data_IF_184491065562
#
_entry.id   IF_184491065562
#
_cell.length_a   1.000
_cell.length_b   1.000
_cell.length_c   1.000
_cell.angle_alpha   90.00
_cell.angle_beta   90.00
_cell.angle_gamma   90.00
#
_symmetry.space_group_name_H-M   'P 1'
#
loop_
_entity.id
_entity.type
_entity.pdbx_description
1 polymer ?
#
# COMPACT_ATOMS: atom_id res chain seq x y z
N UNK A 1 33.28 21.89 -24.76
CA UNK A 1 33.20 20.99 -26.21
C UNK A 1 31.77 20.16 -26.00
N UNK A 2 31.05 20.48 -26.95
CA UNK A 2 29.90 19.55 -27.34
C UNK A 2 30.09 18.15 -27.29
N UNK A 3 29.52 17.46 -27.20
CA UNK A 3 29.33 16.32 -26.69
C UNK A 3 29.39 15.50 -28.24
N UNK A 4 29.16 14.60 -28.94
CA UNK A 4 28.71 13.46 -30.45
C UNK A 4 27.43 13.54 -29.45
N UNK A 5 26.41 13.49 -30.77
CA UNK A 5 24.88 13.26 -30.92
C UNK A 5 24.63 11.61 -30.20
N UNK A 6 25.62 11.11 -30.89
CA UNK A 6 25.55 9.56 -30.59
C UNK A 6 26.16 9.56 -29.34
N UNK A 7 27.50 10.31 -28.34
CA UNK A 7 27.49 9.53 -26.98
C UNK A 7 26.48 9.90 -26.44
N UNK A 8 25.76 11.27 -26.50
CA UNK A 8 24.44 11.66 -26.33
C UNK A 8 23.25 10.80 -26.03
N UNK A 9 23.34 10.18 -27.28
CA UNK A 9 22.04 9.13 -27.25
C UNK A 9 22.52 7.75 -26.51
N UNK A 10 23.90 7.41 -26.28
CA UNK A 10 24.27 5.77 -25.81
C UNK A 10 23.88 6.80 -24.17
N UNK A 11 24.42 7.54 -23.86
CA UNK A 11 23.85 8.01 -22.45
C UNK A 11 22.63 8.28 -22.55
N UNK A 12 21.32 8.56 -23.00
CA UNK A 12 19.81 8.14 -22.88
C UNK A 12 19.76 6.93 -22.80
N UNK A 13 20.09 6.00 -23.44
CA UNK A 13 20.30 4.26 -23.65
C UNK A 13 20.55 3.53 -22.22
N UNK A 14 21.55 4.52 -21.59
CA UNK A 14 21.63 4.06 -20.22
C UNK A 14 21.12 4.71 -19.17
N UNK A 15 20.50 5.68 -19.20
CA UNK A 15 19.86 6.07 -18.09
C UNK A 15 18.75 5.81 -18.16
N UNK A 16 17.84 5.68 -19.16
CA UNK A 16 16.73 4.55 -19.40
C UNK A 16 16.92 3.29 -18.65
N UNK A 17 17.45 2.93 -19.21
CA UNK A 17 18.29 1.71 -18.13
C UNK A 17 18.43 1.87 -16.64
N UNK A 18 18.02 3.18 -16.51
CA UNK A 18 18.38 2.84 -14.77
C UNK A 18 20.07 3.33 -14.77
N UNK A 19 21.04 3.27 -15.56
CA UNK A 19 22.19 3.59 -15.09
C UNK A 19 22.38 4.70 -14.18
N UNK A 20 23.18 4.23 -12.54
CA UNK A 20 23.31 5.53 -12.41
C UNK A 20 24.12 6.93 -12.98
N UNK A 21 24.00 8.04 -12.97
CA UNK A 21 24.98 9.19 -13.79
C UNK A 21 26.03 8.68 -13.05
N UNK A 22 27.06 8.37 -12.61
CA UNK A 22 28.63 7.86 -12.27
C UNK A 22 28.66 6.57 -13.27
N UNK A 23 27.77 5.62 -13.18
CA UNK A 23 28.20 4.38 -13.80
C UNK A 23 28.26 5.02 -15.29
N UNK A 24 27.22 5.72 -16.13
CA UNK A 24 27.18 6.20 -17.52
C UNK A 24 28.59 7.00 -17.53
N UNK A 25 29.01 7.31 -16.83
CA UNK A 25 30.31 8.89 -17.10
C UNK A 25 31.50 8.16 -17.31
N UNK A 26 31.88 6.85 -16.17
CA UNK A 26 32.62 5.83 -16.36
C UNK A 26 33.02 4.96 -17.16
N UNK A 27 31.43 5.06 -17.39
CA UNK A 27 31.59 3.99 -19.30
C UNK A 27 31.45 4.69 -20.36
N UNK A 28 31.08 5.48 -20.70
CA UNK A 28 31.02 7.02 -21.93
C UNK A 28 32.34 7.27 -21.87
N UNK A 29 33.18 7.46 -20.76
CA UNK A 29 34.81 8.33 -20.50
C UNK A 29 34.20 9.59 -20.52
N UNK A 30 33.01 10.12 -19.96
CA UNK A 30 32.70 11.71 -19.61
C UNK A 30 33.47 12.25 -18.65
N UNK A 31 33.95 13.50 -19.19
CA UNK A 31 34.62 14.20 -18.04
C UNK A 31 34.02 14.73 -16.44
N UNK A 32 32.52 15.05 -16.65
CA UNK A 32 31.67 14.79 -15.19
C UNK A 32 30.35 14.57 -15.23
N UNK A 33 29.70 13.72 -14.61
CA UNK A 33 28.23 13.61 -14.48
C UNK A 33 27.25 14.11 -14.57
N UNK A 34 27.67 15.87 -14.09
CA UNK A 34 27.07 16.60 -14.04
C UNK A 34 25.98 17.03 -15.84
N UNK A 35 26.96 16.76 -16.74
CA UNK A 35 26.55 16.61 -17.93
C UNK A 35 24.92 15.74 -18.07
N UNK A 36 25.17 14.25 -17.69
CA UNK A 36 23.93 13.63 -17.90
C UNK A 36 22.48 14.25 -16.88
N UNK A 37 22.87 14.87 -16.00
CA UNK A 37 21.67 15.33 -15.21
C UNK A 37 21.35 16.43 -16.01
N UNK A 38 22.00 17.01 -16.57
CA UNK A 38 21.74 18.79 -17.53
C UNK A 38 20.97 17.89 -18.92
N UNK A 39 21.50 16.80 -19.10
CA UNK A 39 20.82 16.12 -20.68
C UNK A 39 19.56 15.69 -20.27
N UNK A 40 19.49 15.03 -19.13
CA UNK A 40 18.45 14.75 -18.68
C UNK A 40 17.39 15.68 -17.68
N UNK A 41 17.55 16.73 -17.74
CA UNK A 41 16.49 17.92 -17.44
C UNK A 41 16.16 18.10 -18.63
N UNK A 42 16.83 18.66 -19.38
CA UNK A 42 16.62 19.52 -20.90
C UNK A 42 16.29 18.55 -21.72
N UNK A 43 16.36 17.81 -21.63
CA UNK A 43 16.16 16.63 -22.98
C UNK A 43 14.65 15.81 -22.63
N UNK A 44 14.26 16.31 -21.14
CA UNK A 44 12.89 15.68 -20.55
C UNK A 44 13.10 13.90 -20.60
N UNK A 45 14.29 13.53 -20.14
CA UNK A 45 14.43 12.19 -20.06
C UNK A 45 13.66 11.39 -19.14
N UNK A 46 13.85 12.29 -17.66
CA UNK A 46 13.12 11.72 -16.63
C UNK A 46 11.21 11.14 -16.73
N UNK A 47 11.19 12.38 -17.88
CA UNK A 47 9.17 11.74 -18.16
C UNK A 47 9.43 10.69 -19.18
N UNK A 48 10.57 10.32 -19.50
CA UNK A 48 10.83 9.13 -20.47
C UNK A 48 10.68 8.08 -19.50
N UNK A 49 11.05 7.49 -18.18
CA UNK A 49 11.67 6.86 -17.22
C UNK A 49 9.78 6.37 -16.80
N UNK A 50 9.56 5.39 -17.77
CA UNK A 50 8.49 3.96 -17.11
C UNK A 50 8.75 3.57 -15.54
N UNK A 51 7.54 3.79 -14.50
CA UNK A 51 7.69 3.29 -13.31
C UNK A 51 8.06 2.00 -13.43
N UNK A 52 9.40 1.37 -12.84
CA UNK A 52 9.81 -0.02 -13.02
C UNK A 52 9.36 -0.78 -11.65
N UNK A 53 9.18 -1.81 -11.84
CA UNK A 53 8.35 -3.19 -10.94
C UNK A 53 9.70 -3.27 -9.73
N UNK A 54 9.57 -3.31 -8.84
CA UNK A 54 10.61 -3.22 -7.63
C UNK A 54 11.02 -4.79 -8.14
N UNK A 55 10.33 -5.93 -9.14
CA UNK A 55 11.20 -7.10 -9.62
C UNK A 55 12.43 -6.78 -10.21
N UNK A 56 11.89 -6.20 -11.00
CA UNK A 56 12.59 -5.86 -12.41
C UNK A 56 14.07 -4.86 -11.86
N UNK A 57 13.76 -3.77 -10.90
CA UNK A 57 15.25 -3.31 -10.06
C UNK A 57 15.80 -4.57 -9.02
N UNK A 58 15.72 -5.21 -8.65
CA UNK A 58 16.19 -6.06 -7.52
C UNK A 58 16.97 -6.96 -9.20
N UNK A 59 16.47 -7.31 -10.10
CA UNK A 59 17.01 -7.83 -11.23
C UNK A 59 18.15 -7.52 -12.13
N UNK A 60 17.75 -6.45 -12.17
CA UNK A 60 18.73 -5.21 -12.77
C UNK A 60 19.97 -5.16 -11.92
N UNK A 61 19.86 -4.97 -10.54
CA UNK A 61 21.04 -4.79 -9.73
C UNK A 61 21.34 -6.06 -9.62
N UNK A 62 21.18 -7.06 -9.13
CA UNK A 62 21.41 -8.33 -9.25
C UNK A 62 22.66 -8.36 -10.49
N UNK A 63 22.05 -8.69 -11.48
CA UNK A 63 22.67 -9.09 -12.63
C UNK A 63 24.00 -7.73 -13.01
N UNK A 64 24.11 -6.52 -12.47
CA UNK A 64 25.26 -5.84 -12.03
C UNK A 64 26.31 -6.04 -11.48
N UNK A 65 25.83 -6.84 -9.96
CA UNK A 65 26.62 -7.72 -9.05
C UNK A 65 27.35 -8.41 -9.34
N UNK A 66 26.55 -9.45 -10.20
CA UNK A 66 26.86 -10.86 -10.90
C UNK A 66 28.25 -10.37 -11.39
N UNK A 67 28.11 -9.77 -12.28
CA UNK A 67 29.28 -8.92 -13.85
C UNK A 67 30.23 -8.68 -13.17
N UNK A 68 30.65 -7.85 -11.65
CA UNK A 68 31.59 -7.78 -11.34
C UNK A 68 32.44 -8.92 -11.12
N UNK A 69 33.71 -9.11 -11.46
CA UNK A 69 34.72 -10.04 -11.16
C UNK A 69 35.54 -10.12 -9.64
N UNK A 70 35.80 -8.75 -9.30
CA UNK A 70 36.19 -8.40 -7.62
C UNK A 70 35.21 -7.97 -7.24
N UNK A 71 34.18 -8.69 -6.31
CA UNK A 71 33.33 -7.77 -5.05
C UNK A 71 33.78 -7.68 -3.88
N UNK A 72 33.16 -6.60 -3.38
CA UNK A 72 33.90 -6.12 -2.08
C UNK A 72 32.68 -7.18 -1.09
N UNK A 73 33.35 -7.44 0.20
CA UNK A 73 32.14 -8.19 1.34
C UNK A 73 31.02 -7.63 1.29
N UNK A 74 30.92 -6.01 0.97
CA UNK A 74 29.52 -5.71 1.09
C UNK A 74 28.58 -6.03 -0.05
N UNK A 75 29.03 -5.95 -1.56
CA UNK A 75 28.62 -6.01 -2.02
C UNK A 75 28.29 -7.74 -2.61
N UNK A 76 29.09 -8.73 -2.05
CA UNK A 76 28.48 -10.27 -1.68
C UNK A 76 27.56 -9.84 -0.25
N UNK A 77 27.64 -9.37 0.32
CA UNK A 77 26.07 -9.45 1.15
C UNK A 77 24.95 -8.60 0.94
N UNK A 78 25.33 -7.83 0.14
CA UNK A 78 24.27 -7.20 -0.75
C UNK A 78 23.27 -7.88 -1.95
N UNK A 79 24.53 -8.65 -2.75
CA UNK A 79 23.72 -9.55 -3.55
C UNK A 79 23.36 -10.83 -3.06
N UNK A 80 23.77 -11.66 -1.76
CA UNK A 80 22.61 -12.48 -1.25
C UNK A 80 21.73 -12.03 -0.67
N UNK A 81 21.24 -11.24 -0.28
CA UNK A 81 20.25 -10.66 0.29
C UNK A 81 19.13 -10.12 -1.00
N UNK A 82 19.61 -9.75 -2.08
CA UNK A 82 18.77 -9.32 -2.86
C UNK A 82 18.39 -11.04 -3.88
N UNK A 83 19.19 -11.54 -4.17
CA UNK A 83 18.65 -13.26 -4.40
C UNK A 83 17.58 -13.49 -3.46
N UNK A 84 17.83 -13.69 -2.06
CA UNK A 84 16.52 -13.79 -1.20
C UNK A 84 15.90 -13.29 -1.45
N UNK A 85 15.35 -11.88 -1.33
CA UNK A 85 14.40 -11.04 -1.51
C UNK A 85 13.55 -11.47 -2.86
N UNK A 86 14.47 -11.69 -4.32
CA UNK A 86 14.11 -11.89 -5.47
C UNK A 86 13.40 -13.62 -5.10
N UNK A 87 13.80 -14.08 -4.93
CA UNK A 87 13.32 -15.44 -4.75
C UNK A 87 11.75 -15.92 -3.57
N UNK A 88 11.90 -15.36 -2.67
CA UNK A 88 11.23 -14.68 -1.98
C UNK A 88 9.94 -13.88 -2.63
N UNK A 89 10.12 -12.98 -3.58
CA UNK A 89 8.92 -12.10 -4.54
C UNK A 89 8.21 -13.43 -5.39
N UNK A 90 9.30 -14.38 -5.94
CA UNK A 90 8.55 -15.04 -6.55
C UNK A 90 7.78 -16.00 -6.21
N UNK A 91 8.17 -16.76 -5.08
CA UNK A 91 7.56 -17.71 -4.27
C UNK A 91 6.10 -16.86 -3.82
N UNK A 92 5.85 -15.66 -3.72
CA UNK A 92 5.03 -15.06 -3.05
C UNK A 92 3.63 -14.95 -4.37
N UNK A 93 4.90 -14.61 -5.59
CA UNK A 93 3.70 -14.47 -6.69
C UNK A 93 3.27 -16.05 -7.27
N UNK A 94 3.78 -17.17 -7.36
CA UNK A 94 3.01 -18.28 -7.59
C UNK A 94 2.02 -18.93 -6.47
N UNK A 95 2.38 -18.62 -5.19
CA UNK A 95 1.44 -18.41 -4.29
C UNK A 95 0.50 -18.10 -4.43
N UNK A 96 0.10 -16.70 -5.07
CA UNK A 96 -1.09 -15.79 -5.33
C UNK A 96 -1.61 -16.50 -6.86
N UNK A 97 -0.68 -16.84 -7.88
CA UNK A 97 -1.30 -17.36 -8.99
C UNK A 97 -2.15 -18.51 -8.33
N UNK A 98 -1.35 -19.32 -7.84
CA UNK A 98 -2.19 -20.78 -7.23
C UNK A 98 -3.43 -20.22 -6.79
N UNK A 99 -3.65 -19.14 -5.75
CA UNK A 99 -4.62 -18.68 -5.23
C UNK A 99 -5.88 -18.52 -5.98
N UNK A 100 -5.11 -17.52 -6.92
CA UNK A 100 -6.52 -16.74 -8.06
C UNK A 100 -6.81 -17.98 -8.76
N UNK A 101 -6.19 -19.10 -9.07
CA UNK A 101 -6.50 -20.09 -10.05
C UNK A 101 -8.09 -21.34 -9.55
N UNK A 102 -7.22 -21.51 -8.00
CA UNK A 102 -7.95 -22.33 -7.24
C UNK A 102 -9.47 -21.13 -6.78
N UNK A 103 -9.84 -20.11 -6.71
CA UNK A 103 -11.07 -19.31 -6.73
C UNK A 103 -11.60 -18.91 -7.70
N UNK A 104 -10.79 -19.06 -8.79
CA UNK A 104 -11.37 -19.13 -10.39
C UNK A 104 -11.96 -20.20 -10.71
N UNK A 105 -11.43 -21.41 -10.25
CA UNK A 105 -11.95 -22.88 -10.36
C UNK A 105 -13.37 -23.09 -9.37
N UNK A 106 -13.58 -22.67 -8.33
CA UNK A 106 -14.44 -22.75 -7.68
C UNK A 106 -15.66 -21.71 -7.62
N UNK A 107 -15.41 -20.55 -8.16
CA UNK A 107 -16.04 -19.78 -8.91
C UNK A 107 -17.12 -20.42 -10.44
N UNK A 108 -16.25 -21.18 -11.29
CA UNK A 108 -16.60 -22.16 -12.21
C UNK A 108 -17.45 -23.43 -11.87
N UNK A 109 -17.16 -24.24 -10.86
CA UNK A 109 -17.78 -25.02 -10.21
C UNK A 109 -19.68 -24.43 -9.28
N UNK A 110 -19.48 -23.13 -9.12
CA UNK A 110 -20.79 -22.73 -8.65
C UNK A 110 -21.68 -22.16 -9.37
N UNK A 111 -21.59 -22.13 -11.26
CA UNK A 111 -21.95 -21.74 -11.97
C UNK A 111 -22.86 -22.58 -13.17
N UNK A 112 -23.80 -23.81 -12.25
CA UNK A 112 -24.56 -24.50 -13.13
C UNK A 112 -25.63 -23.47 -13.11
N UNK A 113 -26.32 -23.13 -14.88
CA UNK A 113 -27.35 -22.48 -15.07
C UNK A 113 -29.11 -23.12 -14.42
N UNK A 114 -29.36 -22.77 -13.63
CA UNK A 114 -30.80 -23.21 -12.96
C UNK A 114 -31.98 -22.55 -14.25
N UNK A 115 -33.04 -23.49 -14.79
CA UNK A 115 -33.55 -23.41 -15.81
C UNK A 115 -34.41 -21.74 -15.56
N UNK A 116 -34.27 -21.27 -17.25
CA UNK A 116 -35.27 -20.36 -17.05
C UNK A 116 -36.82 -20.35 -16.73
N UNK A 117 -37.28 -20.07 -15.74
CA UNK A 117 -38.66 -19.64 -15.15
C UNK A 117 -39.28 -18.13 -15.99
N UNK A 118 -40.11 -18.45 -16.67
CA UNK A 118 -40.73 -17.48 -17.68
C UNK A 118 -41.54 -16.47 -16.93
N UNK A 119 -41.89 -15.22 -17.24
CA UNK A 119 -42.79 -14.22 -16.57
C UNK A 119 -44.39 -14.50 -15.92
N UNK A 120 -44.43 -14.15 -14.93
CA UNK A 120 -45.70 -13.70 -13.86
C UNK A 120 -46.28 -12.78 -13.72
N UNK A 121 -47.12 -12.49 -14.20
CA UNK A 121 -47.86 -11.03 -13.65
C UNK A 121 -48.36 -10.54 -12.34
N UNK A 122 -48.13 -9.68 -11.92
CA UNK A 122 -48.81 -9.20 -10.61
C UNK A 122 -50.32 -9.58 -10.07
N UNK A 123 -50.46 -10.41 -8.94
CA UNK A 123 -51.11 -10.18 -7.99
C UNK A 123 -51.06 -10.21 -6.15
N UNK A 124 -51.18 -8.97 -6.06
CA UNK A 124 -51.42 -8.43 -4.70
C UNK A 124 -51.94 -9.52 -4.00
N UNK A 125 -51.85 -10.10 -2.89
CA UNK A 125 -52.93 -10.46 -1.29
C UNK A 125 -51.56 -10.81 -0.68
N UNK A 126 -51.49 -10.42 0.76
CA UNK A 126 -51.00 -10.40 1.85
C UNK A 126 -50.75 -11.49 2.61
N UNK A 127 -49.89 -11.73 3.32
CA UNK A 127 -49.83 -12.77 4.24
C UNK A 127 -48.23 -13.55 4.48
N UNK A 128 -47.78 -12.80 6.18
CA UNK A 128 -46.53 -13.37 6.56
C UNK A 128 -45.15 -14.06 5.98
N UNK A 129 -44.51 -13.54 5.59
CA UNK A 129 -43.21 -13.93 4.33
C UNK A 129 -41.55 -13.92 5.96
N UNK A 130 -41.44 -14.91 6.14
CA UNK A 130 -40.37 -15.25 6.76
C UNK A 130 -39.34 -14.16 6.03
N UNK A 131 -38.39 -13.18 6.87
CA UNK A 131 -37.23 -12.47 6.67
C UNK A 131 -36.04 -13.38 6.88
N UNK A 132 -35.86 -13.58 5.60
CA UNK A 132 -34.56 -13.95 4.83
C UNK A 132 -33.42 -12.76 5.45
N UNK A 133 -32.90 -13.00 6.39
CA UNK A 133 -31.93 -12.07 6.89
C UNK A 133 -30.99 -11.83 5.48
N UNK A 134 -30.82 -10.55 4.98
CA UNK A 134 -30.32 -9.76 4.55
C UNK A 134 -28.69 -9.77 5.04
N UNK A 135 -27.78 -10.62 4.87
CA UNK A 135 -26.47 -10.64 5.02
C UNK A 135 -26.18 -9.40 5.43
N UNK A 136 -25.60 -9.03 6.84
CA UNK A 136 -24.79 -7.97 7.40
C UNK A 136 -24.02 -7.35 5.83
N UNK A 137 -23.79 -6.11 5.91
CA UNK A 137 -22.82 -5.52 5.09
C UNK A 137 -21.39 -5.49 5.67
N UNK A 138 -20.44 -5.85 5.29
CA UNK A 138 -19.18 -5.73 5.99
C UNK A 138 -19.13 -6.65 7.62
N UNK A 139 -19.84 -7.81 7.69
CA UNK A 139 -19.46 -8.82 8.64
C UNK A 139 -18.70 -9.42 9.04
N UNK A 140 -18.02 -9.19 10.02
CA UNK A 140 -16.38 -9.44 10.51
C UNK A 140 -16.50 -9.98 11.78
N UNK A 141 -17.78 -10.42 12.71
CA UNK A 141 -18.18 -10.78 13.76
C UNK A 141 -16.75 -12.28 13.94
N UNK A 142 -17.01 -12.95 13.16
CA UNK A 142 -16.31 -14.06 12.76
C UNK A 142 -14.08 -13.87 12.68
N UNK A 143 -14.11 -12.99 12.60
CA UNK A 143 -12.59 -12.43 12.60
C UNK A 143 -11.66 -12.41 13.50
N UNK A 144 -10.41 -12.88 13.73
CA UNK A 144 -10.02 -12.76 15.20
C UNK A 144 -8.51 -12.49 15.08
N UNK A 145 -7.67 -12.58 15.91
CA UNK A 145 -6.28 -12.12 15.82
C UNK A 145 -6.01 -12.99 14.68
N UNK A 146 -5.59 -13.90 14.90
CA UNK A 146 -4.75 -15.47 13.79
C UNK A 146 -5.49 -14.85 12.54
N UNK A 147 -6.53 -14.50 12.11
CA UNK A 147 -6.91 -14.22 10.31
C UNK A 147 -5.74 -13.23 10.11
N UNK A 148 -5.17 -12.19 10.54
CA UNK A 148 -4.03 -11.40 10.13
C UNK A 148 -2.88 -12.24 9.82
N UNK A 149 -2.55 -13.39 10.12
CA UNK A 149 -1.65 -14.14 10.55
C UNK A 149 -0.61 -14.04 9.27
N UNK A 150 -1.52 -14.46 7.96
CA UNK A 150 -0.80 -14.37 6.56
C UNK A 150 -0.93 -12.72 6.01
N UNK A 151 -1.47 -11.87 6.27
CA UNK A 151 -1.12 -10.64 6.02
C UNK A 151 0.38 -10.51 6.57
N UNK A 152 0.53 -10.80 8.00
CA UNK A 152 1.73 -10.44 8.90
C UNK A 152 2.94 -11.06 8.08
N UNK A 153 2.66 -12.10 7.01
CA UNK A 153 3.67 -12.86 7.09
C UNK A 153 4.15 -12.39 5.52
N UNK A 154 3.20 -11.04 4.88
CA UNK A 154 3.69 -10.57 3.42
C UNK A 154 4.71 -8.55 4.37
N UNK A 155 4.39 -8.73 5.03
CA UNK A 155 5.49 -7.52 5.93
C UNK A 155 6.33 -7.62 5.93
N UNK A 156 7.37 -6.54 5.50
CA UNK A 156 8.80 -6.03 6.02
C UNK A 156 9.44 -6.16 7.04
N UNK A 157 10.70 -6.57 7.25
CA UNK A 157 10.93 -6.35 8.89
C UNK A 157 10.98 -4.83 9.38
N UNK A 158 10.75 -3.78 8.54
CA UNK A 158 10.53 -2.35 9.22
C UNK A 158 9.36 -2.13 9.42
N UNK A 159 8.67 -2.61 8.83
CA UNK A 159 6.81 -2.49 9.12
C UNK A 159 6.41 -3.28 10.16
N UNK A 160 7.03 -5.04 10.58
CA UNK A 160 7.22 -5.52 12.27
C UNK A 160 7.45 -4.57 13.19
N UNK A 161 8.97 -3.86 12.82
CA UNK A 161 9.42 -3.04 13.52
C UNK A 161 8.39 -1.82 14.02
N UNK A 162 7.68 -1.30 13.13
CA UNK A 162 6.95 -0.49 13.57
C UNK A 162 5.67 -0.96 14.27
N UNK A 163 4.94 -1.89 14.09
CA UNK A 163 3.86 -2.81 14.19
C UNK A 163 3.86 -3.14 16.05
N UNK A 164 5.49 -3.34 16.52
CA UNK A 164 6.40 -3.59 17.66
C UNK A 164 6.37 -2.71 18.31
N UNK A 165 6.09 -1.18 17.84
CA UNK A 165 6.34 -0.03 19.01
C UNK A 165 5.03 0.12 18.58
N UNK A 166 4.30 -0.07 17.93
CA UNK A 166 2.67 0.02 17.87
C UNK A 166 2.30 -0.64 19.23
N UNK A 167 2.73 -1.73 19.63
CA UNK A 167 2.03 -2.44 20.91
C UNK A 167 3.45 -2.59 21.89
N UNK A 168 3.94 -1.31 22.28
CA UNK A 168 4.98 -1.41 23.43
C UNK A 168 4.30 -0.32 23.97
N UNK A 169 3.65 -0.66 25.66
CA UNK A 169 3.40 0.36 26.55
C UNK A 169 4.02 1.70 27.04
N UNK A 170 5.49 1.61 26.56
CA UNK A 170 6.67 2.31 26.79
C UNK A 170 6.56 3.35 26.09
N UNK A 171 5.92 3.08 25.18
CA UNK A 171 6.36 4.72 24.04
C UNK A 171 4.99 5.37 23.59
N UNK A 172 5.13 6.53 23.45
CA UNK A 172 3.86 7.51 23.30
C UNK A 172 3.01 6.78 22.54
N UNK A 173 1.38 6.94 22.39
CA UNK A 173 0.43 6.94 21.98
C UNK A 173 0.58 7.90 20.47
N UNK A 174 1.31 8.74 20.30
CA UNK A 174 2.28 9.95 19.54
C UNK A 174 2.98 9.33 18.32
N UNK A 175 3.27 8.77 17.50
CA UNK A 175 3.64 8.19 16.44
C UNK A 175 4.33 9.42 14.90
N UNK A 176 5.46 9.67 14.88
CA UNK A 176 6.33 9.99 14.00
C UNK A 176 7.02 9.51 13.20
N UNK A 177 6.90 8.48 11.83
CA UNK A 177 7.63 7.96 11.21
C UNK A 177 8.39 8.54 10.15
N UNK A 178 9.73 8.99 10.01
CA UNK A 178 10.52 9.38 8.90
C UNK A 178 10.52 8.15 7.67
N UNK A 179 10.04 7.98 7.00
CA UNK A 179 10.06 7.72 5.97
C UNK A 179 10.69 7.53 4.65
N UNK A 180 11.27 6.71 3.76
CA UNK A 180 11.53 7.45 2.42
C UNK A 180 9.92 6.99 1.19
N UNK A 181 9.91 7.46 0.14
CA UNK A 181 9.08 7.36 -0.70
C UNK A 181 8.94 5.60 -0.75
N UNK A 182 7.31 4.99 -1.59
CA UNK A 182 7.13 3.64 -2.35
C UNK A 182 7.72 2.79 -1.26
N UNK A 183 7.93 2.47 -0.46
CA UNK A 183 7.66 1.70 0.69
C UNK A 183 7.32 0.62 1.27
N UNK A 184 5.78 1.10 1.01
CA UNK A 184 4.68 0.36 1.50
C UNK A 184 3.70 1.04 2.57
N UNK A 185 4.17 2.02 3.19
CA UNK A 185 4.14 2.40 4.61
C UNK A 185 2.84 2.61 4.60
N UNK A 186 1.86 3.32 3.16
CA UNK A 186 0.43 3.62 3.38
C UNK A 186 -0.11 2.03 3.51
N UNK A 187 0.62 1.35 2.52
CA UNK A 187 -0.36 -0.18 2.40
C UNK A 187 -0.40 -0.92 3.80
N UNK A 188 0.97 -1.14 5.02
CA UNK A 188 0.87 -1.47 6.32
C UNK A 188 0.16 -0.65 7.15
N UNK A 189 -0.35 1.05 7.08
CA UNK A 189 -1.34 1.56 8.07
C UNK A 189 -2.63 1.40 7.81
N UNK A 190 -3.17 0.70 6.66
CA UNK A 190 -4.32 0.34 6.25
C UNK A 190 -4.22 -0.73 6.81
N UNK A 191 -3.84 -2.46 6.66
CA UNK A 191 -3.63 -3.34 7.35
C UNK A 191 -3.59 -2.99 9.01
N UNK A 192 -2.86 -2.35 9.27
CA UNK A 192 -2.75 -2.08 10.83
C UNK A 192 -4.64 -1.28 11.97
N UNK A 193 -4.52 -0.67 10.74
CA UNK A 193 -5.81 -0.03 10.98
C UNK A 193 -7.26 -0.85 10.74
N UNK A 194 -6.96 -1.84 9.71
CA UNK A 194 -7.92 -2.52 9.72
C UNK A 194 -8.51 -3.74 10.76
N UNK A 195 -6.84 -4.30 11.18
CA UNK A 195 -6.65 -5.27 12.46
C UNK A 195 -7.31 -4.44 13.66
N UNK A 196 -6.79 -2.91 13.46
CA UNK A 196 -7.28 -2.43 14.88
C UNK A 196 -8.50 -2.19 14.99
N UNK A 197 -9.60 -2.00 14.26
CA UNK A 197 -10.34 -2.00 13.81
C UNK A 197 -11.69 -2.66 14.38
N UNK A 198 -10.99 -4.15 13.88
CA UNK A 198 -11.74 -5.26 13.52
C UNK A 198 -11.57 -6.12 14.89
N UNK A 199 -10.48 -5.39 15.92
CA UNK A 199 -9.87 -6.62 17.40
C UNK A 199 -10.91 -5.66 18.42
N UNK A 200 -10.71 -4.20 17.82
CA UNK A 200 -10.75 -3.37 19.16
C UNK A 200 -12.21 -2.95 18.82
N UNK A 201 -12.72 -2.52 17.77
CA UNK A 201 -14.32 -1.83 17.43
C UNK A 201 -13.92 -0.40 17.44
N UNK A 202 -12.45 -0.11 17.44
CA UNK A 202 -12.20 1.47 17.60
C UNK A 202 -12.39 1.99 16.12
N UNK A 203 -12.79 3.37 16.05
CA UNK A 203 -12.67 4.19 14.67
C UNK A 203 -11.32 4.32 14.35
N UNK A 204 -11.18 4.81 13.01
CA UNK A 204 -10.24 4.74 12.54
C UNK A 204 -10.24 6.11 11.01
N UNK A 205 -9.63 6.85 11.21
CA UNK A 205 -9.58 8.29 10.42
C UNK A 205 -8.08 8.00 9.85
N UNK A 206 -8.33 8.53 8.13
CA UNK A 206 -6.80 8.73 7.78
C UNK A 206 -7.33 10.47 7.31
N UNK A 207 -6.34 10.81 7.40
CA UNK A 207 -6.47 11.80 6.40
C UNK A 207 -4.97 12.59 5.66
N UNK A 208 -5.49 13.00 4.45
CA UNK A 208 -4.37 13.03 3.29
C UNK A 208 -4.41 14.31 2.52
N UNK A 209 -3.26 15.03 1.83
CA UNK A 209 -3.45 16.62 1.12
C UNK A 209 -4.59 16.07 0.27
N UNK A 210 -5.39 15.19 -0.15
CA UNK A 210 -6.37 15.09 -1.18
C UNK A 210 -7.20 14.25 -0.76
N UNK A 211 -8.24 14.53 -1.29
CA UNK A 211 -9.35 13.34 -0.97
C UNK A 211 -9.30 11.68 -1.91
N UNK A 212 -8.40 11.82 -3.15
CA UNK A 212 -8.08 11.07 -3.82
C UNK A 212 -6.71 10.27 -2.82
N UNK A 213 -5.68 10.44 -2.26
CA UNK A 213 -4.58 10.23 -1.72
C UNK A 213 -5.54 9.63 -0.15
N UNK A 214 -6.80 9.67 0.47
CA UNK A 214 -7.31 9.61 1.18
C UNK A 214 -8.07 7.67 0.65
N UNK A 215 -8.52 7.97 -0.21
CA UNK A 215 -9.19 6.96 -1.62
C UNK A 215 -8.25 5.46 -1.31
N UNK A 216 -6.62 6.03 -1.28
CA UNK A 216 -6.03 4.94 -1.74
C UNK A 216 -6.00 3.89 -0.36
N UNK A 217 -5.84 4.23 0.77
CA UNK A 217 -6.48 3.81 2.08
C UNK A 217 -7.32 3.06 2.12
N UNK A 218 -8.37 3.23 1.61
CA UNK A 218 -9.83 2.81 1.34
C UNK A 218 -9.30 1.53 0.62
N UNK A 219 -8.86 1.47 -0.58
CA UNK A 219 -8.97 1.12 -1.68
C UNK A 219 -7.57 -0.82 -1.46
N UNK A 220 -6.96 -0.01 -0.13
CA UNK A 220 -5.84 -1.04 0.40
C UNK A 220 -6.46 -1.83 1.25
N UNK A 221 -7.67 -1.32 2.23
CA UNK A 221 -8.36 -1.76 3.18
C UNK A 221 -9.56 -3.23 2.79
N UNK A 222 -10.12 -2.50 1.79
CA UNK A 222 -10.48 -3.60 0.75
C UNK A 222 -9.99 -4.87 -0.01
N UNK A 223 -8.63 -4.10 -0.27
CA UNK A 223 -7.84 -5.42 -0.87
C UNK A 223 -7.33 -6.37 0.22
N UNK A 224 -7.02 -5.65 1.08
CA UNK A 224 -6.44 -6.52 2.75
C UNK A 224 -7.79 -7.79 2.60
N UNK A 225 -8.77 -6.45 3.58
CA UNK A 225 -10.19 -7.71 3.98
C UNK A 225 -10.67 -8.63 2.33
N UNK A 226 -10.28 -8.95 1.37
CA UNK A 226 -10.83 -9.42 0.44
C UNK A 226 -9.88 -10.62 0.10
N UNK A 227 -8.36 -10.31 0.45
CA UNK A 227 -7.30 -10.97 0.31
C UNK A 227 -7.35 -12.44 1.15
N UNK A 228 -6.90 -11.23 2.49
CA UNK A 228 -6.05 -12.33 3.34
C UNK A 228 -7.64 -12.86 4.23
N UNK A 229 -8.58 -12.09 4.63
CA UNK A 229 -9.86 -12.48 5.51
C UNK A 229 -11.25 -12.83 5.10
N UNK A 230 -11.09 -13.17 3.30
CA UNK A 230 -12.05 -13.40 2.34
C UNK A 230 -13.45 -12.46 2.66
N UNK A 231 -13.45 -11.01 3.23
CA UNK A 231 -14.46 -10.57 3.54
C UNK A 231 -14.51 -9.15 2.06
N UNK A 232 -15.50 -8.81 2.08
CA UNK A 232 -15.73 -7.77 1.07
C UNK A 232 -16.26 -6.37 1.81
N UNK A 233 -15.29 -5.41 1.53
CA UNK A 233 -16.10 -3.96 2.47
C UNK A 233 -16.45 -3.23 1.68
N UNK A 234 -17.35 -2.61 1.96
CA UNK A 234 -18.50 -1.19 1.70
C UNK A 234 -18.36 -0.27 2.15
N UNK A 235 -18.44 0.83 1.19
CA UNK A 235 -19.44 2.51 1.94
C UNK A 235 -18.01 2.73 1.66
N UNK A 236 -18.81 4.43 2.08
CA UNK A 236 -17.44 5.09 2.59
C UNK A 236 -18.19 6.57 3.85
N UNK A 237 -18.35 6.29 4.57
CA UNK A 237 -17.20 5.47 5.59
C UNK A 237 -17.47 4.12 5.10
N UNK A 238 -16.68 3.09 5.58
CA UNK A 238 -17.16 1.38 5.83
C UNK A 238 -17.25 1.68 7.34
N UNK A 239 -18.57 1.25 7.58
CA UNK A 239 -19.29 0.79 8.77
C UNK A 239 -19.05 -0.75 8.78
N UNK A 240 -17.86 -1.32 10.41
CA UNK A 240 -18.09 -3.07 10.49
C UNK A 240 -19.62 -3.30 11.31
N UNK A 241 -19.41 -4.13 10.92
CA UNK A 241 -20.31 -5.08 11.97
C UNK A 241 -20.31 -4.78 13.13
N UNK A 242 -18.99 -4.58 14.13
CA UNK A 242 -18.83 -4.39 15.46
C UNK A 242 -19.08 -2.86 15.77
N UNK A 243 -19.40 -2.18 14.91
CA UNK A 243 -19.85 -0.52 14.85
C UNK A 243 -18.53 0.37 14.36
N UNK A 244 -17.23 -0.36 14.41
CA UNK A 244 -16.26 0.41 14.41
C UNK A 244 -16.03 1.35 12.63
N UNK A 245 -15.68 2.16 12.56
CA UNK A 245 -15.84 3.11 11.13
C UNK A 245 -14.75 3.84 10.80
N UNK A 246 -14.54 3.55 9.31
CA UNK A 246 -13.07 3.84 9.11
C UNK A 246 -13.75 4.84 8.20
N UNK A 247 -13.04 6.05 8.54
CA UNK A 247 -12.88 7.61 7.41
C UNK A 247 -12.27 7.76 6.63
N UNK A 248 -12.20 8.50 5.22
CA UNK A 248 -11.45 8.73 4.98
C UNK A 248 -11.70 10.30 4.24
N UNK A 249 -10.69 11.35 4.97
CA UNK A 249 -11.01 12.36 4.81
C UNK A 249 -9.44 12.98 4.10
N UNK A 250 -9.98 14.17 3.61
CA UNK A 250 -9.03 15.20 3.01
C UNK A 250 -8.92 16.25 3.85
N UNK A 251 -7.56 17.37 4.11
CA UNK A 251 -7.41 18.19 4.91
C UNK A 251 -8.29 19.38 5.24
N UNK A 252 -9.10 19.50 4.20
CA UNK A 252 -10.18 20.55 3.97
C UNK A 252 -11.26 20.33 4.54
N UNK A 253 -11.41 18.84 4.93
CA UNK A 253 -12.90 18.61 5.72
C UNK A 253 -13.26 19.35 6.63
N UNK A 254 -13.97 20.21 7.23
CA UNK A 254 -14.86 20.74 8.29
C UNK A 254 -15.69 19.77 9.30
N UNK A 255 -15.97 18.24 8.43
CA UNK A 255 -16.64 17.37 8.50
C UNK A 255 -15.40 16.25 9.39
N UNK A 256 -14.49 16.53 9.54
CA UNK A 256 -13.33 15.73 10.41
C UNK A 256 -13.19 16.08 11.68
N UNK A 257 -13.58 17.37 12.35
CA UNK A 257 -13.75 17.96 13.62
C UNK A 257 -14.47 17.20 14.45
N UNK A 258 -15.43 16.33 14.22
CA UNK A 258 -16.73 15.67 14.57
C UNK A 258 -16.42 14.24 14.61
N UNK A 259 -15.56 13.82 14.49
CA UNK A 259 -14.65 12.43 14.46
C UNK A 259 -14.16 12.02 15.37
N UNK A 260 -13.70 10.54 16.15
CA UNK A 260 -12.97 10.53 17.26
C UNK A 260 -12.61 8.89 16.88
N UNK A 261 -11.59 8.87 16.99
CA UNK A 261 -10.90 7.68 16.74
C UNK A 261 -8.78 7.87 17.01
N UNK A 262 -8.32 6.56 15.92
CA UNK A 262 -6.97 6.75 15.62
C UNK A 262 -7.04 7.11 14.37
N UNK A 263 -6.10 8.37 14.56
CA UNK A 263 -5.91 9.20 12.86
C UNK A 263 -4.35 8.96 13.02
N UNK A 264 -4.53 8.37 11.40
CA UNK A 264 -3.59 8.59 9.88
C UNK A 264 -3.20 9.46 9.48
N UNK A 265 -2.14 10.15 9.08
CA UNK A 265 -1.88 11.14 8.35
C UNK A 265 -0.56 11.01 7.74
N UNK A 266 -1.08 10.67 6.09
CA UNK A 266 -0.02 10.22 5.07
C UNK A 266 0.38 11.47 4.84
N UNK A 267 2.27 11.29 4.56
CA UNK A 267 2.64 12.82 3.82
C UNK A 267 2.52 14.10 4.18
N UNK A 268 2.56 14.31 5.64
CA UNK A 268 1.85 15.00 6.50
C UNK A 268 3.30 16.71 6.29
N UNK A 269 4.15 16.77 5.74
CA UNK A 269 5.18 17.42 5.15
C UNK A 269 4.72 18.52 4.47
N UNK A 270 3.58 17.54 3.27
CA UNK A 270 3.26 18.43 2.38
C UNK A 270 2.14 19.27 2.26
N UNK A 271 1.59 18.94 3.74
CA UNK A 271 0.02 19.75 3.76
C UNK A 271 0.42 20.74 4.12
N UNK A 272 0.19 22.09 3.67
CA UNK A 272 0.24 23.76 4.01
C UNK A 272 -0.39 23.65 5.32
N UNK A 273 -0.15 24.74 6.19
CA UNK A 273 -0.92 24.71 7.59
C UNK A 273 -1.07 23.47 8.83
N UNK A 274 0.44 22.62 8.66
CA UNK A 274 0.53 21.90 9.64
C UNK A 274 -0.34 21.64 10.65
N UNK A 275 0.19 22.61 11.51
CA UNK A 275 -0.22 23.50 13.13
C UNK A 275 -1.49 23.14 13.35
N UNK A 276 -2.16 23.77 12.40
CA UNK A 276 -4.02 23.37 12.41
C UNK A 276 -4.28 22.05 12.03
N UNK A 277 -3.72 21.43 11.21
CA UNK A 277 -4.29 20.14 11.31
C UNK A 277 -4.07 19.41 12.21
N UNK A 278 -2.05 19.33 12.81
CA UNK A 278 -2.05 18.64 14.10
C UNK A 278 -3.13 18.78 15.17
N UNK A 279 -3.76 20.61 15.18
CA UNK A 279 -5.15 20.39 16.54
C UNK A 279 -6.09 19.60 16.00
N UNK A 280 -6.49 19.53 15.08
CA UNK A 280 -7.45 18.69 14.31
C UNK A 280 -7.24 17.51 14.67
N UNK A 281 -6.14 17.10 14.48
CA UNK A 281 -5.87 15.32 14.28
C UNK A 281 -5.87 14.88 16.01
N UNK A 282 -5.76 16.49 16.89
CA UNK A 282 -5.64 16.13 18.17
C UNK A 282 -6.87 16.19 19.10
N UNK A 283 -7.89 16.85 18.17
CA UNK A 283 -8.94 17.15 18.99
C UNK A 283 -10.05 15.53 18.53
N UNK A 284 -9.41 14.69 17.44
CA UNK A 284 -10.26 13.62 17.41
C UNK A 284 -9.71 12.20 17.94
N UNK A 285 -8.52 12.42 18.39
CA UNK A 285 -7.53 11.94 19.38
C UNK A 285 -7.70 12.41 20.38
N UNK A 286 -8.67 12.84 21.13
CA UNK A 286 -8.25 13.67 22.38
C UNK A 286 -8.35 12.47 23.93
N UNK A 287 -9.34 11.25 23.43
CA UNK A 287 -9.09 10.11 24.79
C UNK A 287 -7.51 9.37 24.48
N UNK A 288 -7.14 8.92 25.82
CA UNK A 288 -5.99 8.89 26.02
C UNK A 288 -5.76 7.69 25.54
N UNK A 289 -7.11 6.44 24.74
CA UNK A 289 -6.78 4.77 24.43
C UNK A 289 -6.76 5.24 22.36
N UNK A 290 -6.63 6.65 22.18
CA UNK A 290 -6.60 6.89 20.42
C UNK A 290 -4.91 7.18 20.43
N UNK A 291 -4.96 6.84 19.03
CA UNK A 291 -3.45 6.87 18.69
C UNK A 291 -3.13 7.98 17.40
N UNK A 292 -2.22 8.53 17.38
CA UNK A 292 -2.03 9.54 16.21
C UNK A 292 -0.93 9.62 15.39
N UNK A 293 -1.19 8.45 14.31
CA UNK A 293 0.49 8.26 13.63
C UNK A 293 0.47 9.39 12.50
N UNK A 294 1.41 9.76 11.84
CA UNK A 294 2.13 10.63 11.12
C UNK A 294 3.16 10.43 9.92
N UNK A 295 3.22 9.83 8.94
CA UNK A 295 4.20 9.26 7.96
C UNK A 295 4.41 10.18 6.79
#
# INVERSE_FOLDING_TARGET
MAYPEEIRNAAKGLYLKRWTPQEIKDELGLNSCRIIYYWAEKLGWRDLLTEEAVEDAINRRVQVLLHREKKTPGEQEELDRLIGHHVSLKEKALKWAEREQALKAQRAEGSEPGPSRGKREHNSQGGGGRKGGKKAKNEIGHLTADDFTEWLGTLFGYQLRVREAKNDPALPRTRNILKSRQIGMTYYFAGEALEDAILTGGNQIFLSATRAQAEVFRSYICKIAQTFLGVTLTGNPIVLSNGAELHFCSTNSNSAQSRSGNVYIDEYFWIPNFEKLSDVASAMATQSHWRKTFF
#
